data_IF_413019529556
#
_entry.id   IF_413019529556
#
_cell.length_a   1.000
_cell.length_b   1.000
_cell.length_c   1.000
_cell.angle_alpha   90.00
_cell.angle_beta   90.00
_cell.angle_gamma   90.00
#
_symmetry.space_group_name_H-M   'P 1'
#
loop_
_entity.id
_entity.type
_entity.pdbx_description
1 polymer ?
#
# COMPACT_ATOMS: atom_id res chain seq x y z
N UNK A 1 19.03 7.53 19.04
CA UNK A 1 17.64 8.09 19.21
C UNK A 1 17.17 7.41 19.02
N UNK A 2 15.61 6.67 19.61
CA UNK A 2 14.78 5.70 19.41
C UNK A 2 13.69 6.87 19.18
N UNK A 3 13.54 7.08 18.20
CA UNK A 3 12.09 8.12 17.82
C UNK A 3 10.98 6.72 18.78
N UNK A 4 9.75 7.50 19.41
CA UNK A 4 8.99 6.59 19.98
C UNK A 4 7.77 7.01 19.17
N UNK A 5 8.03 6.40 17.66
CA UNK A 5 6.54 6.49 17.24
C UNK A 5 5.19 5.68 17.20
N UNK A 6 4.53 6.61 17.88
CA UNK A 6 3.35 6.20 18.66
C UNK A 6 2.74 5.06 17.86
N UNK A 7 3.01 5.59 15.83
CA UNK A 7 2.51 4.02 14.76
C UNK A 7 4.03 3.36 14.98
N UNK A 8 3.75 1.82 15.00
CA UNK A 8 4.44 1.03 14.21
C UNK A 8 4.71 0.78 12.97
N UNK A 9 4.25 1.20 12.40
CA UNK A 9 3.71 0.87 10.58
C UNK A 9 5.12 2.50 10.00
N UNK A 10 5.46 1.34 9.00
CA UNK A 10 6.11 2.43 7.68
C UNK A 10 5.47 2.21 6.50
N UNK A 11 5.52 3.30 6.18
CA UNK A 11 4.40 3.47 4.75
C UNK A 11 5.51 2.89 3.79
N UNK A 12 6.57 2.53 3.60
CA UNK A 12 7.39 1.83 2.70
C UNK A 12 8.32 0.48 3.33
N UNK A 13 8.63 -0.39 2.35
CA UNK A 13 9.34 -1.54 3.00
C UNK A 13 11.04 -1.82 1.39
N UNK A 14 11.74 -2.08 1.93
CA UNK A 14 13.31 -2.38 1.32
C UNK A 14 12.56 -3.22 0.14
N UNK A 15 12.29 -4.50 0.55
CA UNK A 15 12.42 -5.68 -0.35
C UNK A 15 11.20 -5.51 -1.70
N UNK A 16 10.47 -4.80 -1.19
CA UNK A 16 9.35 -4.88 -2.13
C UNK A 16 8.63 -3.05 -2.25
N UNK A 17 9.00 -2.01 -3.26
CA UNK A 17 8.47 -0.61 -3.40
C UNK A 17 6.89 -0.64 -2.72
N UNK A 18 6.23 -1.76 -2.93
CA UNK A 18 4.72 -1.41 -2.91
C UNK A 18 4.42 -1.99 -1.62
N UNK A 19 5.43 -1.89 -0.39
CA UNK A 19 4.96 -2.66 0.66
C UNK A 19 5.06 -1.71 1.92
N UNK A 20 4.51 -1.76 2.83
CA UNK A 20 4.13 -1.39 4.54
C UNK A 20 4.10 -2.50 5.29
N UNK A 21 5.17 -2.02 6.33
CA UNK A 21 5.78 -2.87 7.28
C UNK A 21 5.65 -2.74 8.97
N UNK A 22 4.91 -3.20 9.28
CA UNK A 22 4.75 -2.88 10.94
C UNK A 22 6.62 -3.67 11.31
N UNK A 23 7.58 -2.75 12.00
CA UNK A 23 9.02 -2.99 12.27
C UNK A 23 8.81 -4.18 13.50
N UNK A 24 8.00 -3.91 14.61
CA UNK A 24 7.89 -4.61 15.93
C UNK A 24 7.33 -5.85 15.52
N UNK A 25 6.35 -6.02 14.76
CA UNK A 25 5.24 -7.30 14.56
C UNK A 25 6.02 -8.10 13.39
N UNK A 26 6.88 -7.32 12.79
CA UNK A 26 7.46 -7.73 11.77
C UNK A 26 6.36 -8.78 10.28
N UNK A 27 5.26 -7.43 10.57
CA UNK A 27 4.08 -7.78 9.87
C UNK A 27 3.91 -7.01 8.72
N UNK A 28 3.89 -7.64 7.34
CA UNK A 28 3.82 -6.80 6.29
C UNK A 28 2.43 -6.97 5.31
N UNK A 29 1.90 -5.70 5.14
CA UNK A 29 1.02 -5.26 4.05
C UNK A 29 1.53 -4.88 2.63
N UNK A 30 1.31 -5.55 1.37
CA UNK A 30 1.96 -5.24 0.25
C UNK A 30 0.44 -5.52 -0.97
N UNK A 31 0.80 -4.67 -1.83
CA UNK A 31 0.08 -4.41 -3.04
C UNK A 31 0.89 -5.21 -4.12
N UNK A 32 0.17 -6.22 -4.83
CA UNK A 32 0.54 -7.25 -5.32
C UNK A 32 -0.43 -7.02 -6.79
N UNK A 33 -0.03 -6.87 -7.76
CA UNK A 33 -1.08 -7.17 -9.22
C UNK A 33 -1.00 -8.65 -9.78
N UNK A 34 -1.83 -9.02 -10.65
CA UNK A 34 -2.57 -9.65 -11.10
C UNK A 34 -3.24 -9.91 -12.41
N UNK A 35 -2.57 -10.43 -13.63
CA UNK A 35 -3.63 -10.15 -15.19
C UNK A 35 -4.09 -11.18 -15.38
N UNK A 36 -5.54 -11.17 -15.66
CA UNK A 36 -6.51 -11.69 -16.09
C UNK A 36 -6.38 -12.43 -16.85
N UNK A 37 -5.56 -11.91 -18.01
CA UNK A 37 -5.87 -12.45 -19.11
C UNK A 37 -3.96 -13.04 -19.70
N UNK A 38 -3.15 -12.81 -19.18
CA UNK A 38 -1.62 -13.74 -19.06
C UNK A 38 -1.70 -14.32 -18.10
N UNK A 39 -2.11 -14.06 -17.14
CA UNK A 39 -2.63 -15.06 -15.94
C UNK A 39 -1.18 -14.67 -15.22
N UNK A 40 -0.24 -13.08 -15.39
CA UNK A 40 1.07 -13.22 -14.98
C UNK A 40 0.77 -12.15 -13.43
N UNK A 41 1.53 -12.49 -12.73
CA UNK A 41 1.41 -12.13 -10.94
C UNK A 41 2.12 -12.00 -10.38
N UNK A 42 2.36 -10.00 -9.84
CA UNK A 42 3.41 -9.92 -9.84
C UNK A 42 3.06 -9.27 -8.05
N UNK A 43 3.52 -9.70 -7.00
CA UNK A 43 3.80 -8.94 -5.51
C UNK A 43 5.26 -8.72 -5.11
N UNK A 44 6.22 -9.12 -5.79
CA UNK A 44 7.15 -8.04 -5.55
C UNK A 44 7.94 -7.16 -6.40
N UNK A 45 7.29 -5.77 -6.25
CA UNK A 45 7.89 -4.50 -7.33
C UNK A 45 9.24 -4.25 -6.63
N UNK A 46 10.30 -4.50 -7.35
CA UNK A 46 11.78 -3.96 -7.08
C UNK A 46 12.03 -3.01 -8.20
N UNK A 47 13.20 -2.04 -8.20
CA UNK A 47 13.74 -1.50 -8.86
C UNK A 47 13.05 -1.18 -10.58
N UNK A 48 13.07 -2.67 -11.05
CA UNK A 48 13.03 -2.38 -12.68
C UNK A 48 11.47 -2.11 -12.53
N UNK A 49 10.64 -2.31 -11.78
CA UNK A 49 9.07 -1.95 -11.85
C UNK A 49 8.96 -0.60 -11.55
N UNK A 50 9.84 0.00 -11.10
CA UNK A 50 9.86 1.67 -10.70
C UNK A 50 9.91 2.45 -11.81
N UNK A 51 8.41 3.19 -11.75
CA UNK A 51 8.27 4.16 -12.89
C UNK A 51 8.75 5.52 -12.62
N UNK A 52 8.30 5.74 -10.91
CA UNK A 52 8.85 6.66 -10.59
C UNK A 52 8.70 7.00 -8.90
N UNK A 53 9.76 7.44 -8.52
CA UNK A 53 9.47 7.80 -6.86
C UNK A 53 9.09 8.89 -6.54
N UNK A 54 8.39 8.52 -5.25
CA UNK A 54 7.23 9.68 -5.08
C UNK A 54 7.63 10.18 -3.60
N UNK A 55 7.04 11.57 -2.82
CA UNK A 55 7.74 11.58 -1.82
C UNK A 55 7.46 10.70 -0.59
N UNK A 56 8.55 10.83 0.10
CA UNK A 56 8.48 9.29 1.13
C UNK A 56 9.69 9.98 2.40
N UNK A 57 8.57 9.56 3.26
CA UNK A 57 8.90 10.35 4.78
C UNK A 57 9.79 9.15 5.28
N UNK A 58 10.83 9.80 5.80
CA UNK A 58 12.06 8.59 6.08
C UNK A 58 11.73 8.17 7.54
N UNK A 59 10.82 9.14 8.08
CA UNK A 59 10.05 8.65 9.35
C UNK A 59 9.07 7.52 9.31
N UNK A 60 8.66 6.99 7.79
CA UNK A 60 7.68 5.96 7.64
C UNK A 60 5.96 6.65 7.51
N UNK A 61 5.81 7.72 8.05
CA UNK A 61 4.33 8.39 8.23
C UNK A 61 3.84 8.81 6.68
N UNK A 62 4.75 8.77 5.69
CA UNK A 62 3.96 8.97 4.04
C UNK A 62 5.02 7.93 3.00
N UNK A 63 4.36 7.58 1.96
CA UNK A 63 5.12 7.54 0.80
C UNK A 63 4.71 7.31 -0.13
N UNK A 64 5.08 7.60 -1.12
CA UNK A 64 4.02 7.40 -2.73
C UNK A 64 5.10 7.00 -3.69
N UNK A 65 4.56 5.89 -4.31
CA UNK A 65 5.35 4.77 -5.78
C UNK A 65 4.73 5.30 -6.59
N UNK A 66 4.99 5.10 -7.85
CA UNK A 66 4.61 5.00 -9.24
C UNK A 66 5.39 3.47 -9.90
N UNK A 67 4.60 2.96 -10.27
CA UNK A 67 5.28 1.35 -10.33
C UNK A 67 4.67 0.81 -11.72
N UNK A 68 5.60 0.21 -12.53
CA UNK A 68 5.09 -0.30 -14.18
C UNK A 68 4.51 -1.43 -13.53
N UNK A 69 3.31 -2.31 -14.70
CA UNK A 69 3.37 -3.44 -14.91
C UNK A 69 3.01 -3.57 -16.03
N UNK A 70 3.72 -4.41 -16.31
CA UNK A 70 3.56 -4.48 -17.93
C UNK A 70 3.33 -3.18 -18.83
N UNK A 71 2.81 -2.90 -19.33
CA UNK A 71 2.53 -1.39 -20.06
C UNK A 71 1.62 -0.24 -19.21
N UNK A 72 0.94 -0.63 -17.93
CA UNK A 72 0.27 -0.85 -17.17
C UNK A 72 0.86 0.49 -16.31
N UNK A 73 0.85 1.69 -16.01
CA UNK A 73 1.36 2.45 -14.74
C UNK A 73 0.21 2.52 -13.22
N UNK A 74 1.16 2.38 -12.78
CA UNK A 74 -0.07 2.75 -11.05
C UNK A 74 0.81 3.20 -9.72
N UNK A 75 0.09 4.74 -9.58
CA UNK A 75 0.14 4.71 -8.51
C UNK A 75 0.00 4.21 -6.53
N UNK A 76 0.70 4.33 -6.44
CA UNK A 76 0.54 3.70 -4.98
C UNK A 76 1.18 4.66 -3.77
N UNK A 77 -0.04 5.05 -2.78
CA UNK A 77 0.44 6.46 -2.08
C UNK A 77 -0.10 5.75 -0.53
N UNK A 78 0.59 5.91 0.19
CA UNK A 78 0.27 5.69 1.78
C UNK A 78 0.41 6.59 2.86
N UNK A 79 -0.71 6.95 3.97
CA UNK A 79 0.24 7.76 4.87
C UNK A 79 -0.54 6.93 6.40
N UNK A 80 0.54 7.27 6.86
CA UNK A 80 0.28 6.68 8.39
C UNK A 80 -0.12 8.25 9.29
N UNK A 81 -1.32 7.54 10.18
CA UNK A 81 -2.03 9.19 11.34
C UNK A 81 -2.42 8.23 12.15
N UNK A 82 -2.01 8.30 13.68
CA UNK A 82 -2.87 7.95 14.54
C UNK A 82 -3.13 6.58 14.92
N UNK A 83 -2.07 5.97 14.72
CA UNK A 83 -1.75 4.47 14.28
C UNK A 83 -2.42 3.84 13.44
N UNK A 84 -3.03 4.50 12.59
CA UNK A 84 -3.66 3.85 11.33
C UNK A 84 -2.96 4.07 9.89
N UNK A 85 -3.20 3.26 9.03
CA UNK A 85 -2.23 3.19 7.59
C UNK A 85 -3.27 3.35 6.90
N UNK A 86 -3.45 4.72 6.14
CA UNK A 86 -4.27 4.88 4.65
C UNK A 86 -3.55 4.25 3.49
N UNK A 87 -3.90 3.54 2.82
CA UNK A 87 -3.84 3.00 0.87
C UNK A 87 -4.35 3.29 0.08
N UNK A 88 -3.68 3.92 -1.27
CA UNK A 88 -4.86 4.60 -2.40
C UNK A 88 -3.43 4.34 -3.24
N UNK A 89 -4.27 3.14 -3.88
CA UNK A 89 -3.64 2.70 -5.05
C UNK A 89 -4.39 3.23 -6.55
N UNK A 90 -3.98 3.86 -7.50
CA UNK A 90 -4.71 4.55 -8.57
C UNK A 90 -3.98 4.03 -9.72
N UNK A 91 -4.80 3.51 -10.70
CA UNK A 91 -4.42 3.33 -12.39
C UNK A 91 -4.42 4.27 -12.77
N UNK A 92 -3.19 4.67 -13.50
CA UNK A 92 -2.94 6.07 -14.00
C UNK A 92 -3.03 5.55 -15.96
N UNK A 93 -3.05 4.81 -15.87
CA UNK A 93 -3.12 4.09 -17.69
C UNK A 93 -4.48 2.93 -17.81
N UNK A 94 -5.61 3.16 -17.21
CA UNK A 94 -7.11 2.32 -17.18
C UNK A 94 -7.55 1.98 -18.41
N UNK A 95 -7.18 2.93 -19.47
CA UNK A 95 -7.65 2.18 -20.85
C UNK A 95 -6.66 0.97 -20.98
N UNK A 96 -5.41 0.50 -20.45
CA UNK A 96 -5.00 -0.74 -20.31
C UNK A 96 -4.90 -1.96 -19.35
N UNK A 97 -5.79 -1.35 -19.00
CA UNK A 97 -5.76 -2.02 -17.28
C UNK A 97 -6.98 -2.90 -17.07
N UNK A 98 -8.36 -2.84 -18.11
CA UNK A 98 -8.84 -3.43 -17.97
C UNK A 98 -9.12 -4.74 -17.17
N UNK A 99 -7.96 -5.81 -17.29
CA UNK A 99 -7.45 -7.37 -17.06
C UNK A 99 -6.71 -7.30 -15.53
N UNK A 100 -6.73 -6.15 -15.46
CA UNK A 100 -5.53 -6.68 -14.03
C UNK A 100 -6.53 -6.76 -12.44
N UNK A 101 -5.85 -6.95 -11.52
CA UNK A 101 -6.77 -6.89 -10.54
C UNK A 101 -5.61 -6.57 -9.19
N UNK A 102 -6.36 -5.04 -8.57
CA UNK A 102 -5.25 -5.03 -7.27
C UNK A 102 -5.52 -6.10 -6.21
N UNK A 103 -4.66 -6.75 -5.61
CA UNK A 103 -4.13 -7.57 -4.50
C UNK A 103 -3.69 -6.99 -3.34
N UNK A 104 -4.32 -7.00 -2.03
CA UNK A 104 -3.51 -6.35 -0.53
C UNK A 104 -3.19 -7.51 -0.36
N UNK A 105 -2.04 -8.04 0.28
CA UNK A 105 -1.42 -9.53 0.74
C UNK A 105 -1.24 -8.76 2.09
N UNK A 106 -1.42 -9.43 3.32
CA UNK A 106 -0.98 -9.97 4.65
C UNK A 106 -0.74 -11.05 5.11
N UNK A 107 0.84 -10.81 5.70
CA UNK A 107 1.80 -11.74 5.57
C UNK A 107 2.57 -11.39 6.69
N UNK A 108 3.41 -12.71 7.73
CA UNK A 108 4.21 -12.37 8.50
C UNK A 108 5.91 -12.65 8.03
N UNK A 109 6.70 -12.01 8.10
CA UNK A 109 8.09 -12.49 7.92
C UNK A 109 8.86 -12.56 9.54
N UNK A 110 9.40 -14.03 9.18
CA UNK A 110 8.91 -14.98 9.03
C UNK A 110 7.61 -15.33 9.75
N UNK A 111 6.92 -16.50 8.72
CA UNK A 111 5.53 -16.61 8.67
C UNK A 111 5.27 -17.02 10.31
N UNK A 112 6.07 -17.65 11.02
CA UNK A 112 5.36 -18.08 12.72
C UNK A 112 5.93 -17.08 13.65
N UNK A 113 6.05 -15.71 13.32
CA UNK A 113 5.53 -14.26 14.11
C UNK A 113 4.28 -14.57 14.14
N UNK A 114 3.14 -14.81 13.98
CA UNK A 114 1.76 -14.61 14.28
C UNK A 114 0.67 -15.18 13.30
N UNK A 115 -0.50 -14.74 13.74
CA UNK A 115 -1.44 -15.88 13.06
C UNK A 115 -2.31 -14.64 12.10
N UNK A 116 -2.69 -15.35 11.18
CA UNK A 116 -3.61 -14.48 10.11
C UNK A 116 -5.10 -15.13 10.49
N UNK A 117 -5.73 -14.28 10.99
CA UNK A 117 -7.40 -14.52 11.63
C UNK A 117 -8.18 -14.20 10.20
N UNK A 118 -8.85 -14.74 8.74
CA UNK A 118 -9.69 -14.12 7.62
C UNK A 118 -10.80 -14.23 8.37
N UNK A 119 -12.11 -12.95 8.30
CA UNK A 119 -13.49 -12.45 8.33
C UNK A 119 -13.65 -12.43 7.27
N UNK A 120 -14.60 -11.94 6.83
CA UNK A 120 -15.52 -12.32 5.63
C UNK A 120 -15.06 -10.99 4.66
N UNK A 121 -14.93 -9.60 4.70
CA UNK A 121 -14.42 -8.40 4.49
C UNK A 121 -12.92 -7.69 4.97
N UNK A 122 -12.54 -8.66 5.96
CA UNK A 122 -11.30 -8.02 6.46
C UNK A 122 -10.16 -9.25 7.02
N UNK A 123 -8.87 -8.65 6.71
CA UNK A 123 -8.47 -9.93 7.27
C UNK A 123 -7.49 -9.04 8.49
N UNK A 124 -7.65 -10.28 9.80
CA UNK A 124 -7.04 -9.73 11.41
C UNK A 124 -5.69 -10.49 11.41
N UNK A 125 -4.56 -9.68 11.32
CA UNK A 125 -3.10 -10.19 11.86
C UNK A 125 -2.94 -10.12 13.28
N UNK A 126 -2.50 -11.05 13.62
CA UNK A 126 -2.44 -11.15 15.67
C UNK A 126 -1.34 -11.89 15.97
N UNK A 127 -0.61 -11.04 16.32
CA UNK A 127 0.61 -11.51 17.19
C UNK A 127 0.52 -12.10 18.82
N UNK A 128 1.41 -12.15 19.39
CA UNK A 128 0.92 -12.37 20.81
C UNK A 128 0.72 -11.39 21.40
N UNK A 129 1.43 -9.98 21.34
CA UNK A 129 0.74 -8.29 22.15
C UNK A 129 -0.41 -7.69 21.32
N UNK A 130 -0.60 -7.61 20.40
CA UNK A 130 -1.04 -6.62 19.39
C UNK A 130 -2.04 -7.76 18.11
N UNK A 131 -3.05 -6.87 17.46
CA UNK A 131 -3.81 -7.60 16.25
C UNK A 131 -4.04 -6.13 15.55
N UNK A 132 -3.78 -6.31 14.48
CA UNK A 132 -3.95 -5.57 13.07
C UNK A 132 -5.10 -5.62 12.57
N UNK A 133 -6.26 -5.07 12.01
CA UNK A 133 -6.98 -5.18 11.02
C UNK A 133 -6.60 -4.65 9.93
N UNK A 134 -7.15 -5.37 8.47
CA UNK A 134 -6.71 -4.72 7.57
C UNK A 134 -7.71 -5.02 6.92
N UNK A 135 -8.46 -3.94 5.87
CA UNK A 135 -9.36 -3.77 5.44
C UNK A 135 -9.91 -2.83 4.13
N UNK A 136 -11.08 -3.12 3.24
CA UNK A 136 -11.24 -2.12 2.26
C UNK A 136 -12.22 -2.00 2.35
N UNK A 137 -12.52 -0.53 2.52
CA UNK A 137 -14.55 -0.22 2.58
C UNK A 137 -14.80 -0.07 1.34
N UNK A 138 -14.05 -0.65 0.28
CA UNK A 138 -14.86 -0.26 -1.07
C UNK A 138 -15.93 -1.59 -1.36
N UNK A 139 -17.16 -1.76 -1.74
CA UNK A 139 -18.24 -2.47 -1.75
C UNK A 139 -17.76 -3.65 -2.42
N UNK A 140 -17.00 -3.03 -3.78
CA UNK A 140 -16.45 -3.93 -4.44
C UNK A 140 -15.50 -4.64 -4.11
N UNK A 141 -14.53 -4.56 -3.23
CA UNK A 141 -13.45 -5.15 -2.24
C UNK A 141 -13.73 -7.12 -2.16
N UNK A 142 -13.78 -7.86 -2.13
CA UNK A 142 -13.26 -9.36 -1.72
C UNK A 142 -12.39 -10.14 -1.52
N UNK A 143 -12.70 -10.87 -0.47
CA UNK A 143 -11.47 -11.61 0.44
C UNK A 143 -11.40 -12.90 0.03
N UNK A 144 -10.06 -13.37 -0.47
CA UNK A 144 -9.89 -14.36 -0.48
C UNK A 144 -8.66 -14.81 0.49
N UNK A 145 -8.92 -16.15 1.07
CA UNK A 145 -7.54 -16.24 2.03
C UNK A 145 -7.27 -14.65 3.16
N UNK A 146 -6.00 -14.23 2.69
CA UNK A 146 -5.26 -13.73 3.76
C UNK A 146 -5.03 -12.38 2.61
N UNK A 147 -5.80 -12.55 1.22
CA UNK A 147 -6.14 -11.42 0.23
C UNK A 147 -6.97 -10.51 0.07
N UNK A 148 -7.29 -8.92 0.36
CA UNK A 148 -8.30 -8.31 -0.72
C UNK A 148 -7.85 -7.95 -1.91
N UNK A 149 -8.84 -8.68 -2.87
CA UNK A 149 -8.99 -8.23 -4.20
C UNK A 149 -9.65 -7.09 -4.24
N UNK A 150 -9.51 -6.10 -5.17
CA UNK A 150 -10.28 -5.18 -5.53
C UNK A 150 -10.26 -5.39 -7.22
N UNK A 151 -11.68 -5.09 -7.74
CA UNK A 151 -11.85 -4.76 -9.37
C UNK A 151 -11.69 -3.82 -9.74
N UNK A 152 -11.50 -3.37 -11.12
CA UNK A 152 -10.64 -2.06 -11.37
C UNK A 152 -10.98 -1.15 -11.87
N UNK A 153 -12.33 -1.19 -11.07
CA UNK A 153 -13.23 0.18 -12.17
C UNK A 153 -12.58 1.67 -11.56
N UNK A 154 -12.27 1.48 -10.41
CA UNK A 154 -12.00 2.53 -9.05
C UNK A 154 -10.89 2.03 -8.50
N UNK A 155 -10.00 3.33 -8.00
CA UNK A 155 -9.52 3.72 -6.84
C UNK A 155 -9.10 2.33 -6.12
N UNK A 156 -8.38 1.69 -5.18
CA UNK A 156 -8.25 0.60 -4.42
C UNK A 156 -7.97 1.68 -2.80
N UNK A 157 -8.68 1.42 -2.18
CA UNK A 157 -8.88 2.48 -0.79
C UNK A 157 -8.28 0.88 0.29
N UNK A 158 -7.41 1.09 1.41
CA UNK A 158 -6.62 0.02 2.11
C UNK A 158 -7.10 1.00 3.37
N UNK A 159 -7.15 0.69 4.47
CA UNK A 159 -7.11 1.00 5.97
C UNK A 159 -6.52 -0.27 6.76
N UNK A 160 -4.79 -0.08 7.57
CA UNK A 160 -4.67 -0.92 8.56
C UNK A 160 -4.80 -0.24 9.57
N UNK A 161 -5.61 -0.69 10.64
CA UNK A 161 -5.52 0.03 12.15
C UNK A 161 -5.93 -0.80 13.47
N UNK A 162 -5.34 -1.15 14.44
CA UNK A 162 -5.60 -1.90 15.35
C UNK A 162 -6.77 -2.28 15.63
N UNK A 163 -6.97 -4.01 15.95
CA UNK A 163 -7.86 -4.77 16.28
C UNK A 163 -8.45 -4.76 17.40
N UNK A 164 -9.76 -4.66 17.91
CA UNK A 164 -10.52 -4.64 19.28
C UNK A 164 -10.52 -6.05 19.96
N UNK A 165 -10.52 -6.82 18.61
CA UNK A 165 -11.43 -8.28 18.88
C UNK A 165 -10.19 -8.67 18.11
N UNK A 166 -9.06 -9.48 18.40
CA UNK A 166 -7.75 -10.89 18.14
C UNK A 166 -8.63 -11.29 17.19
N UNK A 167 -10.04 -12.01 17.40
CA UNK A 167 -10.92 -12.66 16.20
C UNK A 167 -10.69 -14.11 16.63
N UNK A 168 -11.42 -14.87 16.29
CA UNK A 168 -11.78 -16.31 15.81
C UNK A 168 -11.84 -16.04 14.29
N UNK A 169 -11.79 -17.40 13.54
CA UNK A 169 -11.32 -17.72 11.99
C UNK A 169 -12.93 -17.74 12.18
N UNK A 170 -13.83 -16.59 11.38
CA UNK A 170 -15.51 -16.86 10.84
C UNK A 170 -15.62 -17.10 9.54
N UNK A 171 -15.74 -18.27 9.71
CA UNK A 171 -15.87 -18.58 7.89
C UNK A 171 -17.43 -17.56 7.09
N UNK A 172 -17.20 -17.64 5.95
CA UNK A 172 -17.75 -16.40 5.04
C UNK A 172 -19.17 -16.45 4.92
N UNK A 173 -19.62 -15.86 5.76
CA UNK A 173 -21.49 -15.85 6.19
C UNK A 173 -21.87 -15.61 4.74
N UNK A 174 -21.89 -14.69 4.14
CA UNK A 174 -22.33 -13.71 3.01
C UNK A 174 -22.28 -15.12 1.73
N UNK A 175 -23.06 -15.81 1.90
CA UNK A 175 -23.21 -16.70 0.30
C UNK A 175 -23.70 -16.32 -1.08
N UNK A 176 -23.64 -14.86 -1.19
CA UNK A 176 -23.71 -14.72 -2.73
C UNK A 176 -22.35 -13.80 -3.55
N UNK A 177 -22.43 -14.18 -4.80
CA UNK A 177 -21.82 -13.81 -5.79
C UNK A 177 -21.63 -12.07 -5.61
N UNK A 178 -20.38 -11.65 -4.82
CA UNK A 178 -19.88 -10.11 -5.11
C UNK A 178 -19.79 -9.77 -6.68
N UNK A 179 -20.63 -9.28 -6.28
CA UNK A 179 -20.47 -8.00 -8.19
C UNK A 179 -19.55 -6.71 -7.88
N UNK A 180 -18.17 -7.04 -8.61
CA UNK A 180 -17.57 -5.70 -8.73
C UNK A 180 -17.81 -5.33 -9.32
N UNK A 181 -17.99 -3.54 -8.73
CA UNK A 181 -18.54 -2.36 -8.93
C UNK A 181 -18.27 -1.66 -10.25
N UNK A 182 -19.14 -0.98 -10.87
CA UNK A 182 -18.94 0.24 -12.34
C UNK A 182 -17.45 0.88 -11.79
N UNK A 183 -16.90 1.54 -12.61
CA UNK A 183 -15.63 2.59 -12.96
C UNK A 183 -16.15 3.51 -12.86
N UNK A 184 -17.69 3.78 -13.25
CA UNK A 184 -17.96 5.26 -13.12
C UNK A 184 -18.53 5.43 -12.01
N UNK A 185 -18.39 4.53 -11.01
CA UNK A 185 -19.39 4.92 -9.68
C UNK A 185 -18.38 5.66 -8.65
N UNK A 186 -19.04 6.84 -8.39
CA UNK A 186 -18.46 7.60 -7.27
C UNK A 186 -17.83 6.83 -6.13
N UNK A 187 -16.48 7.67 -5.67
CA UNK A 187 -16.02 7.41 -4.16
C UNK A 187 -17.25 7.24 -3.34
N UNK A 188 -17.74 6.81 -1.93
CA UNK A 188 -18.67 6.45 -1.41
C UNK A 188 -18.16 8.26 0.08
N UNK A 189 -18.43 8.18 1.05
CA UNK A 189 -18.15 9.41 1.89
C UNK A 189 -17.20 9.08 2.49
N UNK A 190 -17.10 7.36 3.35
CA UNK A 190 -15.84 7.09 3.96
C UNK A 190 -14.70 6.64 2.63
N UNK A 191 -14.64 6.52 1.58
CA UNK A 191 -13.77 6.10 0.56
C UNK A 191 -13.23 7.64 0.13
N UNK A 192 -13.59 8.82 0.22
CA UNK A 192 -13.44 9.98 -0.04
C UNK A 192 -12.66 10.64 1.07
N UNK A 193 -12.88 9.84 2.50
CA UNK A 193 -12.47 10.90 3.92
C UNK A 193 -11.18 9.83 3.56
N UNK A 194 -11.07 8.77 3.52
CA UNK A 194 -9.76 7.87 3.27
C UNK A 194 -8.67 8.86 2.12
N UNK A 195 -9.12 9.02 1.00
CA UNK A 195 -8.76 10.06 0.16
C UNK A 195 -7.96 11.08 0.22
N UNK A 196 -9.13 12.02 0.86
CA UNK A 196 -8.63 13.05 1.74
C UNK A 196 -7.35 13.11 3.02
N UNK A 197 -7.06 11.82 3.83
CA UNK A 197 -6.33 11.94 4.84
C UNK A 197 -5.00 11.34 3.85
N UNK A 198 -5.07 10.88 2.83
CA UNK A 198 -3.87 10.28 2.11
C UNK A 198 -3.35 11.64 0.95
N UNK A 199 -4.49 12.08 0.60
CA UNK A 199 -3.54 13.71 -0.03
C UNK A 199 -3.29 15.09 1.19
N UNK A 200 -3.56 14.75 2.64
CA UNK A 200 -3.26 15.82 3.61
C UNK A 200 -2.04 15.49 4.01
N UNK A 201 -1.68 14.10 3.98
CA UNK A 201 -0.34 14.11 4.54
C UNK A 201 0.43 14.05 3.52
N UNK A 202 0.05 13.84 2.26
CA UNK A 202 0.88 14.36 1.02
C UNK A 202 1.28 15.84 1.05
N UNK A 203 0.15 16.71 0.91
CA UNK A 203 0.48 18.14 1.24
C UNK A 203 1.38 18.59 2.37
N UNK A 204 0.91 17.64 3.72
CA UNK A 204 2.24 18.22 4.56
C UNK A 204 3.58 17.93 4.18
N UNK A 205 3.84 16.58 4.06
CA UNK A 205 5.51 15.97 3.22
C UNK A 205 5.57 17.20 2.29
N UNK A 206 4.99 17.58 0.77
CA UNK A 206 5.50 18.91 0.21
C UNK A 206 5.78 20.40 0.90
N UNK A 207 4.94 20.71 1.94
CA UNK A 207 5.30 21.72 2.89
C UNK A 207 6.34 21.86 3.63
N UNK A 208 6.51 20.46 4.36
CA UNK A 208 8.13 20.77 5.17
C UNK A 208 9.32 20.41 4.32
N UNK A 209 8.83 19.85 2.54
CA UNK A 209 10.04 19.91 1.88
C UNK A 209 10.18 20.49 0.99
N UNK A 210 9.26 21.84 1.10
CA UNK A 210 9.33 23.22 -0.15
C UNK A 210 10.22 23.74 -0.36
N UNK A 211 11.83 23.44 0.17
CA UNK A 211 12.91 24.15 0.27
C UNK A 211 13.87 23.41 -0.77
N UNK A 212 13.03 22.00 -1.17
CA UNK A 212 14.10 21.13 -1.94
C UNK A 212 13.70 21.40 -3.27
N UNK A 213 14.29 21.55 -4.33
CA UNK A 213 14.32 21.92 -5.68
C UNK A 213 13.88 20.46 -6.25
N UNK A 214 13.07 20.58 -7.24
CA UNK A 214 12.08 19.30 -7.54
C UNK A 214 12.98 18.87 -8.74
N UNK A 215 14.16 18.55 -9.25
CA UNK A 215 15.23 18.10 -9.59
C UNK A 215 15.90 17.09 -8.85
N UNK A 216 15.36 17.50 -7.40
CA UNK A 216 16.97 16.47 -6.11
C UNK A 216 15.89 15.62 -5.17
N UNK A 217 14.41 15.97 -5.04
CA UNK A 217 13.91 15.34 -4.49
C UNK A 217 13.83 13.80 -4.73
N UNK A 218 13.86 12.89 -5.83
CA UNK A 218 13.97 11.61 -6.16
C UNK A 218 14.67 11.07 -5.18
N UNK A 219 15.83 11.91 -4.93
CA UNK A 219 17.19 11.34 -4.80
C UNK A 219 17.10 11.31 -2.61
N UNK A 220 16.04 12.20 -1.97
CA UNK A 220 15.45 12.20 -0.60
C UNK A 220 14.69 10.90 -0.80
N UNK A 221 13.92 10.83 -1.30
CA UNK A 221 12.93 9.62 -1.54
C UNK A 221 13.50 8.43 -2.02
N UNK A 222 14.84 8.29 -2.41
CA UNK A 222 15.58 7.11 -2.75
C UNK A 222 16.27 6.67 -1.03
N UNK A 223 16.70 7.13 -0.43
CA UNK A 223 17.76 7.11 0.53
C UNK A 223 17.08 6.11 1.58
N UNK A 224 15.39 6.13 1.48
CA UNK A 224 14.40 5.38 3.02
C UNK A 224 14.59 3.46 1.94
N UNK A 225 15.01 3.51 0.50
CA UNK A 225 15.15 2.48 0.01
C UNK A 225 16.50 1.69 -0.04
N UNK A 226 17.49 2.89 0.96
CA UNK A 226 18.77 2.06 1.08
C UNK A 226 19.45 2.45 -0.40
N UNK A 227 19.30 3.66 -1.04
CA UNK A 227 20.35 3.97 -2.14
C UNK A 227 21.00 4.94 -1.76
N UNK A 228 22.40 4.60 -1.51
CA UNK A 228 23.68 5.43 -0.89
C UNK A 228 23.86 6.98 -1.76
N UNK A 229 24.10 7.77 -0.92
CA UNK A 229 24.29 9.19 -2.02
C UNK A 229 24.97 8.84 -3.13
N UNK A 230 26.34 7.96 -2.75
CA UNK A 230 27.43 7.53 -3.72
C UNK A 230 26.71 7.34 -4.90
N UNK A 231 26.11 6.33 -4.47
CA UNK A 231 24.95 5.76 -6.32
C UNK A 231 24.01 6.91 -7.00
N UNK A 232 23.43 7.96 -5.61
CA UNK A 232 22.89 9.11 -6.74
C UNK A 232 23.51 10.12 -6.88
N UNK A 233 24.89 10.28 -6.59
CA UNK A 233 26.06 11.32 -6.94
C UNK A 233 26.76 10.79 -8.28
N UNK A 234 27.18 9.46 -8.32
CA UNK A 234 28.16 8.86 -9.50
C UNK A 234 27.40 8.71 -11.06
N UNK A 235 26.39 9.47 -11.16
CA UNK A 235 26.07 9.20 -12.62
C UNK A 235 25.22 11.41 -12.73
N UNK A 236 25.52 11.38 -14.17
CA UNK A 236 24.42 12.55 -14.86
C UNK A 236 22.73 12.13 -14.88
N UNK A 237 22.43 11.64 -13.73
CA UNK A 237 21.09 10.83 -13.90
C UNK A 237 20.35 11.56 -13.32
N UNK A 238 18.70 11.91 -13.99
CA UNK A 238 17.92 12.60 -13.50
C UNK A 238 17.46 11.69 -12.81
N UNK A 239 16.10 11.79 -12.20
CA UNK A 239 15.23 10.79 -11.58
C UNK A 239 14.96 9.52 -12.62
N UNK A 240 15.48 8.01 -12.40
CA UNK A 240 14.92 6.70 -12.60
C UNK A 240 14.23 6.88 -13.21
N UNK A 241 14.01 6.62 -14.82
CA UNK A 241 12.75 6.15 -15.04
C UNK A 241 12.55 4.46 -15.36
#
# INVERSE_FOLDING_TARGET
MYWNATNPWRCWERTTLAGILNGPDDLLVRVALYDQRTRIYQSEFRWPALDRLGPNDFGGRYSQVTLRFGEVRWSLETAADGGRVYLLVRCLTPEKAAHVQIRLETLYLPEDRGQIVTREEEVVARSRTQAWRVRSPSPAAHRTGSTITHPLSRPFIGVIEPAEDPGRRLEQRTAGERVPGDAGTPLTPDERAIAARVADARRDYLGRFSYVPAEFWWAYAAVVYGLGWNMIWAADRREPL
#
